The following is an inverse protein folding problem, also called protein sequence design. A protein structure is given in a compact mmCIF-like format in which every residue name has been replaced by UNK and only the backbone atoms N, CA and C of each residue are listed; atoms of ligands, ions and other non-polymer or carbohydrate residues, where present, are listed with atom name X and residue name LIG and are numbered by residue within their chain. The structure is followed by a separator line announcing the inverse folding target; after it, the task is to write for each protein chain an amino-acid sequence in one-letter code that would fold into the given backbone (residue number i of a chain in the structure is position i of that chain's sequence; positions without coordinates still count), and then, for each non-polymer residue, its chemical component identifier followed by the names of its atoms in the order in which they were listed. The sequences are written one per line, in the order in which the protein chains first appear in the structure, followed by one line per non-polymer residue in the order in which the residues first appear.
data_IF_690461793891
#
_entry.id   IF_690461793891
#
_cell.length_a   1.000
_cell.length_b   1.000
_cell.length_c   1.000
_cell.angle_alpha   90.00
_cell.angle_beta   90.00
_cell.angle_gamma   90.00
#
_symmetry.space_group_name_H-M   'P 1'
#
loop_
_entity.id
_entity.type
_entity.pdbx_description
1 polymer ?
#
# COMPACT_ATOMS: atom_id res chain seq x y z
N UNK A 1 -85.52 5.93 5.62
CA UNK A 1 -84.04 6.22 4.67
C UNK A 1 -83.03 6.66 5.06
N UNK A 2 -81.75 6.34 5.51
CA UNK A 2 -81.13 6.86 6.25
C UNK A 2 -79.85 6.89 4.99
N UNK A 3 -79.20 8.23 4.68
CA UNK A 3 -78.36 8.17 3.63
C UNK A 3 -76.80 7.86 4.72
N UNK A 4 -76.33 6.61 4.60
CA UNK A 4 -75.03 6.92 5.38
C UNK A 4 -74.07 7.51 4.24
N UNK A 5 -73.24 9.09 4.42
CA UNK A 5 -71.97 9.12 3.74
C UNK A 5 -70.75 8.58 4.39
N UNK A 6 -70.37 7.93 3.37
CA UNK A 6 -68.72 7.25 3.96
C UNK A 6 -68.16 8.07 3.30
N UNK A 7 -67.25 8.84 3.64
CA UNK A 7 -65.80 9.78 3.38
C UNK A 7 -64.82 9.36 3.56
N UNK A 8 -64.30 8.84 2.33
CA UNK A 8 -62.96 8.04 1.82
C UNK A 8 -62.16 9.17 2.06
N UNK A 9 -61.27 9.29 3.38
CA UNK A 9 -60.12 10.08 3.43
C UNK A 9 -58.82 8.88 2.97
N UNK A 10 -58.58 9.52 1.55
CA UNK A 10 -57.35 9.35 0.98
C UNK A 10 -56.35 9.96 1.85
N UNK A 11 -55.21 9.21 2.52
CA UNK A 11 -54.17 9.55 3.08
C UNK A 11 -52.99 9.25 2.04
N UNK A 12 -53.24 10.36 1.39
CA UNK A 12 -51.53 10.31 0.54
C UNK A 12 -50.67 10.50 1.50
N UNK A 13 -49.80 9.80 1.79
CA UNK A 13 -48.38 9.87 2.15
C UNK A 13 -47.61 10.40 1.06
N UNK A 14 -47.43 11.42 1.07
CA UNK A 14 -46.36 11.85 0.39
C UNK A 14 -44.88 11.85 1.19
N UNK A 15 -44.30 10.85 0.58
CA UNK A 15 -42.75 10.90 1.29
C UNK A 15 -42.06 12.38 0.92
N UNK A 16 -41.95 12.80 1.57
CA UNK A 16 -41.10 14.21 1.25
C UNK A 16 -39.80 13.54 1.70
N UNK A 17 -38.95 12.72 0.23
CA UNK A 17 -37.66 12.69 0.12
C UNK A 17 -37.30 14.38 0.32
N UNK A 18 -36.75 14.82 1.35
CA UNK A 18 -35.84 16.06 1.70
C UNK A 18 -34.73 15.71 0.40
N UNK A 19 -35.23 16.39 -0.74
CA UNK A 19 -34.30 16.82 -1.69
C UNK A 19 -33.24 17.54 -1.10
N UNK A 20 -31.57 17.24 -1.41
CA UNK A 20 -30.91 18.28 -0.85
C UNK A 20 -30.30 19.40 -1.67
N UNK A 21 -31.05 20.44 -0.71
CA UNK A 21 -31.25 21.89 -1.23
C UNK A 21 -29.86 21.89 -2.12
N UNK A 22 -28.65 21.86 -3.04
CA UNK A 22 -27.81 22.33 -3.27
C UNK A 22 -27.93 23.42 -3.83
N UNK A 23 -26.87 24.46 -3.94
CA UNK A 23 -26.47 25.04 -4.51
C UNK A 23 -26.12 25.51 -5.62
N UNK A 24 -27.18 26.08 -6.44
CA UNK A 24 -26.43 25.60 -8.20
C UNK A 24 -25.29 26.85 -8.46
N UNK A 25 -25.19 27.93 -7.90
CA UNK A 25 -23.94 28.58 -8.62
C UNK A 25 -23.40 28.22 -8.39
N UNK A 26 -22.64 27.25 -7.65
CA UNK A 26 -21.22 26.60 -6.85
C UNK A 26 -20.83 25.42 -7.67
N UNK A 27 -20.00 25.71 -8.11
CA UNK A 27 -19.22 24.29 -8.17
C UNK A 27 -19.48 23.09 -7.29
N UNK A 28 -20.11 22.32 -7.66
CA UNK A 28 -19.87 21.05 -6.59
C UNK A 28 -19.89 19.72 -7.65
N UNK A 29 -19.72 18.55 -6.82
CA UNK A 29 -19.77 17.09 -6.79
C UNK A 29 -20.31 16.62 -6.04
N UNK A 30 -21.32 15.40 -6.42
CA UNK A 30 -21.80 14.85 -5.45
C UNK A 30 -21.94 13.52 -5.79
N UNK A 31 -21.50 12.43 -4.60
CA UNK A 31 -21.29 11.06 -4.79
C UNK A 31 -22.34 10.18 -4.01
N UNK A 32 -22.82 9.32 -5.08
CA UNK A 32 -23.90 8.65 -3.88
C UNK A 32 -23.35 6.95 -4.06
N UNK A 33 -23.44 6.34 -2.56
CA UNK A 33 -22.88 4.96 -2.68
C UNK A 33 -23.99 4.37 -1.88
N UNK A 34 -25.00 3.39 -2.44
CA UNK A 34 -25.88 2.70 -2.65
C UNK A 34 -25.67 1.03 -2.37
N UNK A 35 -26.48 0.59 -1.72
CA UNK A 35 -26.04 -0.73 -1.55
C UNK A 35 -26.99 -1.74 -2.56
N UNK A 36 -26.05 -2.57 -2.67
CA UNK A 36 -26.80 -3.58 -4.16
C UNK A 36 -28.72 -3.70 -3.79
N UNK A 37 -28.32 -4.23 -2.62
CA UNK A 37 -30.19 -4.86 -2.20
C UNK A 37 -30.78 -3.67 -1.90
N UNK A 38 -30.63 -2.52 -1.59
CA UNK A 38 -31.36 -1.31 -0.90
C UNK A 38 -31.05 0.00 -1.46
N UNK A 39 -31.72 0.16 -2.67
CA UNK A 39 -31.38 1.20 -3.75
C UNK A 39 -31.62 2.88 -2.77
N UNK A 40 -33.07 2.45 -1.88
CA UNK A 40 -33.12 3.79 -0.92
C UNK A 40 -32.22 4.01 0.10
N UNK A 41 -31.32 2.92 0.61
CA UNK A 41 -30.48 3.12 1.28
C UNK A 41 -29.09 3.95 0.79
N UNK A 42 -28.38 4.89 0.96
CA UNK A 42 -26.78 5.00 0.23
C UNK A 42 -26.45 6.13 0.97
N UNK A 43 -25.17 6.25 0.94
CA UNK A 43 -24.22 7.19 1.59
C UNK A 43 -24.14 8.42 0.36
N UNK A 44 -24.80 9.74 0.93
CA UNK A 44 -24.52 10.57 -0.16
C UNK A 44 -23.35 12.08 0.20
N UNK A 45 -22.75 11.49 -0.24
CA UNK A 45 -21.30 12.65 -0.18
C UNK A 45 -21.51 14.40 -1.39
N UNK A 46 -21.07 15.40 -1.10
CA UNK A 46 -21.51 17.04 -1.28
C UNK A 46 -20.11 17.71 -1.13
N UNK A 47 -19.36 17.78 -2.66
CA UNK A 47 -18.10 18.56 -2.27
C UNK A 47 -18.28 19.87 -2.99
N UNK A 48 -18.41 21.09 -2.35
CA UNK A 48 -18.17 22.51 -2.96
C UNK A 48 -16.91 22.65 -3.25
N UNK A 49 -17.16 23.43 -4.31
CA UNK A 49 -15.26 24.11 -5.07
C UNK A 49 -15.36 25.26 -4.68
N UNK A 50 -14.34 26.05 -4.81
CA UNK A 50 -13.61 27.09 -5.24
C UNK A 50 -13.84 27.70 -6.72
N UNK A 51 -13.61 29.06 -7.19
CA UNK A 51 -13.19 28.79 -8.19
C UNK A 51 -11.99 28.31 -9.06
N UNK A 52 -11.66 28.54 -8.54
CA UNK A 52 -9.70 27.40 -8.55
C UNK A 52 -9.82 25.92 -8.78
N UNK A 53 -10.98 25.08 -8.35
CA UNK A 53 -11.27 23.60 -8.17
C UNK A 53 -10.92 23.72 -7.28
N UNK A 54 -10.42 23.92 -5.64
CA UNK A 54 -9.70 23.38 -4.37
C UNK A 54 -11.54 23.00 -3.49
N UNK A 55 -11.28 22.06 -3.18
CA UNK A 55 -12.23 22.02 -2.24
C UNK A 55 -12.42 22.90 -1.33
N UNK A 56 -13.66 23.54 -0.84
CA UNK A 56 -14.28 24.53 0.15
C UNK A 56 -14.82 24.28 1.22
N UNK A 57 -16.11 22.54 1.36
CA UNK A 57 -17.29 22.75 1.79
C UNK A 57 -17.40 21.20 1.70
N UNK A 58 -17.29 20.06 2.19
CA UNK A 58 -17.42 18.48 2.08
C UNK A 58 -18.50 18.34 3.30
N UNK A 59 -20.10 17.62 2.58
CA UNK A 59 -21.33 17.32 3.67
C UNK A 59 -21.00 15.89 3.19
N UNK A 60 -21.68 15.08 4.18
CA UNK A 60 -22.42 13.82 4.33
C UNK A 60 -24.11 14.13 4.90
N UNK A 61 -24.36 13.76 3.66
CA UNK A 61 -25.73 13.98 4.30
C UNK A 61 -26.49 12.75 5.52
N UNK A 62 -27.55 13.36 6.22
CA UNK A 62 -28.09 12.73 7.29
C UNK A 62 -27.05 11.22 8.22
N UNK A 63 -25.55 11.67 8.03
CA UNK A 63 -24.96 10.61 8.95
C UNK A 63 -25.24 11.23 10.30
N UNK A 64 -25.20 11.85 10.59
CA UNK A 64 -25.53 11.96 12.44
C UNK A 64 -26.39 11.45 12.68
N UNK A 65 -26.12 11.32 14.52
CA UNK A 65 -27.03 9.76 15.24
C UNK A 65 -28.19 10.85 15.23
N UNK A 66 -28.55 11.98 14.82
CA UNK A 66 -29.67 13.03 14.75
C UNK A 66 -30.25 12.81 13.40
N UNK A 67 -29.71 11.95 12.82
CA UNK A 67 -29.93 12.61 10.97
C UNK A 67 -30.00 13.76 10.07
N UNK A 68 -28.70 14.31 11.41
CA UNK A 68 -28.36 15.90 10.50
C UNK A 68 -27.09 15.74 9.72
N UNK A 69 -27.19 16.57 8.46
CA UNK A 69 -25.11 16.55 7.53
C UNK A 69 -24.36 16.65 8.38
N UNK A 70 -23.20 16.19 8.28
CA UNK A 70 -22.05 16.58 8.78
C UNK A 70 -21.34 17.45 7.86
N UNK A 71 -20.73 18.70 8.22
CA UNK A 71 -20.46 19.52 7.27
C UNK A 71 -18.62 19.88 8.07
N UNK A 72 -17.85 19.99 6.77
CA UNK A 72 -16.47 20.28 7.01
C UNK A 72 -16.06 21.26 5.86
N UNK A 73 -15.38 22.58 7.09
CA UNK A 73 -15.24 23.67 5.78
C UNK A 73 -13.59 23.79 5.56
N UNK A 74 -13.12 24.32 4.42
CA UNK A 74 -11.72 24.20 4.85
C UNK A 74 -11.17 25.93 3.78
N UNK A 75 -10.48 26.31 4.63
CA UNK A 75 -10.00 28.00 4.33
C UNK A 75 -8.25 27.93 3.59
N UNK A 76 -8.38 28.48 2.87
CA UNK A 76 -7.15 28.54 2.20
C UNK A 76 -6.37 30.31 2.19
N UNK A 77 -5.42 30.36 2.17
CA UNK A 77 -4.42 31.78 2.00
C UNK A 77 -4.53 31.65 0.80
N UNK A 78 -3.86 33.34 0.43
CA UNK A 78 -3.28 33.45 -0.62
C UNK A 78 -2.58 32.72 -1.32
N UNK A 79 -2.28 32.28 -1.45
CA UNK A 79 -1.03 31.16 -1.95
C UNK A 79 -1.53 30.07 -2.29
N UNK A 80 -2.51 29.42 -1.45
CA UNK A 80 -3.61 28.44 -1.74
C UNK A 80 -3.13 27.19 -1.15
N UNK A 81 -2.92 27.74 0.30
CA UNK A 81 -2.54 27.18 1.64
C UNK A 81 -3.63 26.45 2.27
N UNK A 82 -4.09 25.56 2.82
CA UNK A 82 -5.09 25.03 3.66
C UNK A 82 -5.12 25.40 4.65
N UNK A 83 -5.09 26.55 5.15
CA UNK A 83 -4.84 27.08 7.15
C UNK A 83 -5.66 26.70 7.65
N UNK A 84 -7.05 26.64 7.73
CA UNK A 84 -8.08 26.11 8.38
C UNK A 84 -8.72 24.97 7.63
N UNK A 85 -8.99 24.04 8.85
CA UNK A 85 -10.36 23.09 8.47
C UNK A 85 -11.01 22.45 9.43
N UNK A 86 -12.45 22.60 9.36
CA UNK A 86 -13.09 22.27 10.75
C UNK A 86 -12.70 20.78 10.80
N UNK A 87 -13.78 20.29 12.31
CA UNK A 87 -14.32 19.34 12.42
C UNK A 87 -15.73 19.09 11.84
N UNK A 88 -16.18 18.04 11.76
CA UNK A 88 -17.65 17.90 10.83
C UNK A 88 -18.17 18.07 11.99
N UNK A 89 -19.19 19.14 11.47
CA UNK A 89 -20.04 19.65 12.62
C UNK A 89 -21.59 19.47 12.16
N UNK A 90 -22.49 19.14 12.73
CA UNK A 90 -23.75 18.58 12.24
C UNK A 90 -24.50 20.12 12.00
N UNK A 91 -25.10 20.09 10.38
CA UNK A 91 -26.07 21.00 10.80
C UNK A 91 -27.43 20.76 9.90
N UNK A 92 -28.79 20.81 10.12
CA UNK A 92 -29.79 20.61 9.28
C UNK A 92 -29.71 21.38 7.94
N UNK A 93 -29.22 21.53 7.21
CA UNK A 93 -29.05 22.72 5.92
C UNK A 93 -29.68 21.92 5.11
N UNK A 94 -29.41 20.50 4.90
CA UNK A 94 -29.98 19.47 4.16
C UNK A 94 -29.15 19.71 2.66
N UNK A 95 -27.68 19.74 2.88
CA UNK A 95 -26.69 19.53 1.42
C UNK A 95 -26.30 20.79 0.95
N UNK A 96 -27.15 22.02 1.62
CA UNK A 96 -27.04 23.55 0.76
C UNK A 96 -25.06 24.03 1.39
N UNK A 97 -24.85 24.83 0.50
CA UNK A 97 -23.45 25.25 0.83
C UNK A 97 -23.71 26.19 2.01
N UNK A 98 -23.22 26.47 2.92
CA UNK A 98 -23.08 27.08 4.56
C UNK A 98 -21.41 28.57 4.06
N UNK A 99 -21.87 29.42 3.78
CA UNK A 99 -20.67 30.40 4.04
C UNK A 99 -19.79 30.34 5.16
N UNK A 100 -18.47 30.05 5.35
CA UNK A 100 -17.76 29.70 6.22
C UNK A 100 -17.82 31.09 6.89
N UNK A 101 -17.99 31.60 8.19
CA UNK A 101 -18.34 32.69 9.03
C UNK A 101 -16.75 32.49 10.30
N UNK A 102 -15.70 32.65 10.12
CA UNK A 102 -14.84 32.03 11.16
C UNK A 102 -14.71 33.23 12.26
N UNK A 103 -15.23 32.70 12.96
CA UNK A 103 -15.49 34.18 14.86
C UNK A 103 -14.63 33.65 15.25
N UNK A 104 -13.18 34.62 16.07
CA UNK A 104 -11.98 34.32 17.27
C UNK A 104 -13.00 33.45 18.13
N UNK A 105 -13.72 33.35 18.34
CA UNK A 105 -14.35 32.97 19.86
C UNK A 105 -14.73 31.14 19.26
N UNK A 106 -14.27 30.71 18.06
CA UNK A 106 -14.45 29.14 17.80
C UNK A 106 -13.41 28.35 17.66
N UNK A 107 -12.31 29.10 17.61
CA UNK A 107 -10.74 28.29 17.68
C UNK A 107 -10.60 26.51 17.81
N UNK A 108 -11.59 25.86 18.76
CA UNK A 108 -11.11 24.76 19.52
C UNK A 108 -11.91 23.49 18.38
N UNK A 109 -12.64 24.02 17.17
CA UNK A 109 -13.48 23.03 16.06
C UNK A 109 -12.56 23.39 15.25
N UNK A 110 -12.12 23.86 14.96
CA UNK A 110 -10.45 23.72 14.07
C UNK A 110 -8.78 23.26 14.28
N UNK A 111 -8.78 22.42 12.72
CA UNK A 111 -7.15 22.26 12.71
C UNK A 111 -6.31 23.62 12.12
N UNK A 112 -5.74 24.00 12.41
CA UNK A 112 -4.89 25.24 12.11
C UNK A 112 -3.62 25.21 11.51
N UNK A 113 -3.36 25.58 10.16
CA UNK A 113 -1.70 25.52 9.81
C UNK A 113 -1.67 26.70 9.42
N UNK A 114 0.03 26.90 9.93
CA UNK A 114 0.99 28.23 9.74
C UNK A 114 1.89 27.92 8.89
N UNK A 115 2.03 28.76 8.06
CA UNK A 115 3.46 28.47 6.57
C UNK A 115 4.24 29.58 7.02
N UNK A 116 5.23 29.42 6.57
CA UNK A 116 6.01 30.56 6.30
C UNK A 116 6.42 30.93 4.83
N UNK A 117 5.93 32.42 4.68
CA UNK A 117 5.85 33.36 4.21
C UNK A 117 6.55 33.02 2.92
N UNK A 118 7.91 33.24 3.08
CA UNK A 118 9.19 33.06 2.25
C UNK A 118 9.20 32.19 1.64
N UNK A 119 8.86 30.67 2.01
CA UNK A 119 9.55 29.28 1.39
C UNK A 119 7.96 29.17 1.43
N UNK A 120 7.23 29.20 1.52
CA UNK A 120 6.06 28.53 1.67
C UNK A 120 5.72 27.10 2.23
N UNK A 121 6.52 26.93 3.18
CA UNK A 121 6.69 25.66 4.29
C UNK A 121 5.98 25.82 5.54
N UNK A 122 5.46 24.47 5.67
CA UNK A 122 4.49 24.61 7.36
C UNK A 122 5.66 24.64 8.32
N UNK A 123 5.23 25.61 9.13
CA UNK A 123 6.03 26.00 10.41
C UNK A 123 5.04 25.32 11.74
N UNK A 124 3.55 25.63 11.74
CA UNK A 124 2.96 24.99 12.76
C UNK A 124 1.64 24.29 12.01
N UNK A 125 1.49 23.06 13.15
CA UNK A 125 -0.43 22.55 12.73
C UNK A 125 -0.78 22.56 14.31
N UNK A 126 -1.57 22.76 14.67
CA UNK A 126 -2.79 23.25 15.59
C UNK A 126 -3.76 22.22 15.52
N UNK A 127 -3.94 21.12 15.86
CA UNK A 127 -5.20 20.35 16.41
C UNK A 127 -6.38 20.82 16.79
N UNK A 128 -7.15 20.65 16.64
CA UNK A 128 -8.49 20.90 17.20
C UNK A 128 -9.06 20.63 18.37
N UNK A 129 -9.67 21.80 19.14
CA UNK A 129 -9.60 21.66 21.04
C UNK A 129 -9.44 22.42 21.91
N UNK A 130 -9.99 22.84 22.65
CA UNK A 130 -9.52 24.06 23.30
C UNK A 130 -8.32 24.10 24.18
N UNK A 131 -8.12 22.67 24.68
CA UNK A 131 -6.81 22.37 25.29
C UNK A 131 -5.47 22.64 24.86
N UNK A 132 -5.69 22.39 23.78
CA UNK A 132 -4.83 22.14 22.19
C UNK A 132 -4.87 24.12 22.10
N UNK A 133 -5.42 24.45 21.64
CA UNK A 133 -5.26 25.63 21.62
C UNK A 133 -4.63 26.76 22.51
N UNK A 134 -5.16 26.56 23.39
CA UNK A 134 -4.81 27.42 25.14
C UNK A 134 -3.71 27.16 24.81
N UNK A 135 -2.78 25.86 25.02
CA UNK A 135 -1.41 25.22 25.25
C UNK A 135 -0.60 25.67 24.18
N UNK A 136 -0.68 26.18 22.61
CA UNK A 136 -0.09 26.30 22.11
C UNK A 136 0.56 24.81 21.16
N UNK A 137 -0.16 24.23 22.02
CA UNK A 137 -0.02 22.16 21.67
C UNK A 137 -0.20 22.21 19.83
N UNK A 138 0.45 21.19 19.50
CA UNK A 138 0.58 21.01 17.62
C UNK A 138 2.02 20.22 17.29
N UNK A 139 2.10 20.17 16.17
CA UNK A 139 3.14 19.94 15.19
C UNK A 139 3.76 21.15 15.05
N UNK A 140 5.04 21.47 14.83
CA UNK A 140 5.80 21.97 15.06
C UNK A 140 7.29 21.75 13.95
N UNK A 141 7.57 22.96 12.74
CA UNK A 141 8.34 22.62 12.23
C UNK A 141 9.47 23.69 12.07
N UNK A 142 10.82 23.08 12.04
CA UNK A 142 12.29 24.02 11.68
C UNK A 142 13.13 23.43 10.55
N UNK A 143 13.35 24.43 9.73
CA UNK A 143 14.09 24.00 8.29
C UNK A 143 15.61 25.01 8.73
N UNK A 144 16.70 24.02 8.78
CA UNK A 144 17.93 24.49 8.90
C UNK A 144 18.79 23.63 8.02
N UNK A 145 20.09 23.56 8.07
CA UNK A 145 21.31 23.27 7.56
C UNK A 145 22.13 22.10 8.63
N UNK A 146 22.57 21.01 8.54
CA UNK A 146 23.45 20.32 9.16
C UNK A 146 24.66 21.13 10.22
N UNK A 147 25.29 22.18 10.38
CA UNK A 147 25.70 22.36 11.01
C UNK A 147 25.79 22.41 12.65
N UNK A 148 24.94 22.16 13.43
CA UNK A 148 24.56 22.03 14.74
C UNK A 148 25.21 20.60 14.87
N UNK A 149 24.94 19.14 14.30
CA UNK A 149 25.95 18.10 14.79
C UNK A 149 26.32 17.62 13.67
N UNK A 150 27.54 16.54 13.81
CA UNK A 150 28.10 16.28 12.71
C UNK A 150 26.90 15.17 12.30
N UNK A 151 26.80 14.82 10.73
CA UNK A 151 26.16 13.86 10.27
C UNK A 151 27.57 12.88 9.40
N UNK A 152 27.09 11.45 10.04
CA UNK A 152 28.65 10.72 8.96
C UNK A 152 28.33 10.50 7.70
N UNK A 153 29.01 10.90 6.52
CA UNK A 153 29.35 10.38 5.34
C UNK A 153 30.06 9.30 4.90
N UNK A 154 28.74 8.37 4.55
CA UNK A 154 28.82 6.60 4.32
C UNK A 154 28.55 6.75 2.87
N UNK A 155 29.37 5.68 2.22
CA UNK A 155 29.42 6.05 0.96
C UNK A 155 30.00 4.76 -0.17
N UNK A 156 29.27 4.18 -1.12
CA UNK A 156 29.71 2.56 -1.27
C UNK A 156 30.97 3.21 -3.11
N UNK A 157 31.75 2.42 -2.22
CA UNK A 157 33.14 2.61 -3.24
C UNK A 157 32.53 1.96 -4.78
N UNK A 158 33.69 2.25 -5.78
CA UNK A 158 33.47 1.71 -6.75
C UNK A 158 33.60 0.19 -6.85
N UNK A 159 34.15 -0.03 -5.80
CA UNK A 159 34.45 -1.87 -5.99
C UNK A 159 33.09 -2.08 -4.92
N UNK A 160 32.59 -1.49 -4.64
CA UNK A 160 30.84 -2.28 -3.80
C UNK A 160 31.18 -2.34 -2.24
N UNK A 161 32.27 -1.55 -2.11
CA UNK A 161 32.68 -1.83 -0.68
C UNK A 161 31.94 -0.62 0.63
N UNK A 162 31.13 -0.62 1.76
CA UNK A 162 31.14 0.36 2.04
C UNK A 162 32.12 1.05 2.99
N UNK A 163 32.22 2.53 2.57
CA UNK A 163 32.76 2.99 3.42
C UNK A 163 32.61 4.33 4.18
N UNK A 164 33.60 4.91 5.21
CA UNK A 164 33.16 6.24 5.32
C UNK A 164 34.35 7.19 5.12
N UNK A 165 33.64 8.45 4.70
CA UNK A 165 34.46 9.35 4.21
C UNK A 165 35.08 10.45 5.23
N UNK A 166 33.88 10.59 5.64
CA UNK A 166 34.20 11.68 7.40
C UNK A 166 32.67 11.91 7.83
N UNK A 167 32.54 13.06 7.86
CA UNK A 167 31.30 13.53 8.15
C UNK A 167 30.93 14.68 6.96
N UNK A 168 29.68 15.16 6.46
CA UNK A 168 29.03 16.19 5.52
C UNK A 168 29.34 17.10 5.93
N UNK A 169 29.85 18.22 5.36
CA UNK A 169 30.49 19.35 5.09
C UNK A 169 28.88 20.14 5.63
N UNK A 170 29.63 21.25 6.41
CA UNK A 170 28.11 22.32 7.24
C UNK A 170 27.45 22.96 6.25
N UNK A 171 26.29 22.81 6.62
CA UNK A 171 25.47 22.92 5.52
C UNK A 171 25.32 22.43 4.12
N UNK A 172 25.71 21.44 3.93
CA UNK A 172 25.34 20.59 2.85
C UNK A 172 24.28 19.82 2.51
N UNK A 173 23.65 19.20 3.94
CA UNK A 173 21.92 18.53 3.82
C UNK A 173 21.47 19.88 4.39
N UNK A 174 20.10 19.49 3.87
CA UNK A 174 18.99 20.24 4.96
C UNK A 174 18.56 19.51 6.10
N UNK A 175 17.92 20.17 7.17
CA UNK A 175 17.63 19.34 7.80
C UNK A 175 15.87 19.99 8.55
N UNK A 176 15.20 18.93 8.39
CA UNK A 176 14.03 19.29 8.83
C UNK A 176 13.86 18.82 10.02
N UNK A 177 13.62 19.53 11.30
CA UNK A 177 13.04 19.09 12.43
C UNK A 177 11.84 19.35 12.89
N UNK A 178 11.17 17.98 13.25
CA UNK A 178 9.26 18.13 13.69
C UNK A 178 9.36 17.99 15.37
N UNK A 179 8.76 18.52 15.80
CA UNK A 179 8.13 17.82 17.26
C UNK A 179 6.69 17.55 17.19
N UNK A 180 6.57 16.63 17.57
CA UNK A 180 4.92 16.10 18.25
C UNK A 180 4.26 17.26 18.80
N UNK A 181 3.42 16.33 19.52
CA UNK A 181 2.44 17.47 20.37
C UNK A 181 3.08 17.42 22.23
N UNK A 182 3.48 15.98 21.90
CA UNK A 182 4.09 15.58 22.98
C UNK A 182 5.98 16.02 23.20
N UNK A 183 5.86 16.97 22.53
CA UNK A 183 7.40 17.77 22.08
C UNK A 183 8.28 15.99 21.68
N UNK A 184 8.43 15.10 20.99
CA UNK A 184 9.66 14.45 20.85
C UNK A 184 9.82 15.28 19.35
N UNK A 185 10.85 14.84 19.67
CA UNK A 185 11.50 15.46 18.71
C UNK A 185 12.55 14.85 17.39
N UNK A 186 12.40 14.84 16.14
CA UNK A 186 12.77 14.11 14.96
C UNK A 186 13.51 14.97 14.00
N UNK A 187 14.52 14.74 13.82
CA UNK A 187 15.47 15.63 12.50
C UNK A 187 15.55 14.49 11.45
N UNK A 188 15.28 15.13 10.56
CA UNK A 188 15.17 14.10 8.72
C UNK A 188 16.38 15.02 8.20
N UNK A 189 17.44 15.06 7.80
CA UNK A 189 18.64 15.15 6.98
C UNK A 189 18.68 14.59 5.56
N UNK A 190 18.22 15.50 4.45
CA UNK A 190 18.31 15.37 3.10
C UNK A 190 19.29 15.93 2.56
N UNK A 191 19.69 15.33 1.48
CA UNK A 191 20.65 15.60 0.81
C UNK A 191 20.00 16.69 -0.56
N UNK A 192 20.79 17.34 -1.56
CA UNK A 192 20.34 18.30 -2.63
C UNK A 192 19.57 17.79 -3.64
N UNK A 193 19.19 16.60 -3.42
CA UNK A 193 18.98 15.78 -4.67
C UNK A 193 17.29 14.88 -3.69
N UNK A 194 17.29 14.95 -2.87
CA UNK A 194 15.75 15.12 -1.63
C UNK A 194 16.05 13.55 -0.88
N UNK A 195 16.99 12.90 -1.45
CA UNK A 195 17.14 11.54 -0.62
C UNK A 195 17.70 11.77 0.67
N UNK A 196 16.87 11.02 2.09
CA UNK A 196 17.05 10.76 3.19
C UNK A 196 18.54 10.07 3.92
N UNK A 197 19.70 11.06 4.48
CA UNK A 197 20.55 10.47 4.63
C UNK A 197 20.81 9.75 5.98
N UNK A 198 20.13 10.78 6.89
CA UNK A 198 20.17 10.41 8.25
C UNK A 198 18.38 10.74 8.51
N UNK A 199 18.01 9.91 9.58
CA UNK A 199 16.87 10.22 10.31
C UNK A 199 17.12 10.06 12.42
N UNK A 200 17.22 11.44 12.56
CA UNK A 200 17.53 11.16 14.53
C UNK A 200 16.21 11.24 14.87
N UNK A 201 16.16 10.53 15.70
CA UNK A 201 14.64 10.68 16.68
C UNK A 201 15.59 11.04 18.18
N UNK A 202 14.63 11.75 19.13
CA UNK A 202 15.41 12.37 20.39
C UNK A 202 14.82 11.06 21.52
N UNK A 203 14.55 10.63 22.38
CA UNK A 203 14.31 10.10 23.43
C UNK A 203 15.04 11.04 24.69
N UNK A 204 14.04 12.21 25.18
CA UNK A 204 14.18 12.97 26.08
C UNK A 204 16.11 13.69 25.66
N UNK A 205 17.05 13.80 26.18
CA UNK A 205 18.35 14.50 25.69
C UNK A 205 19.08 12.94 24.84
N UNK A 206 18.84 11.79 24.98
CA UNK A 206 19.30 10.40 24.19
C UNK A 206 19.11 10.27 22.27
N UNK A 207 20.16 10.92 21.63
CA UNK A 207 19.74 10.67 20.11
C UNK A 207 19.71 9.14 19.68
N UNK A 208 19.01 8.86 18.58
CA UNK A 208 18.73 7.56 17.97
C UNK A 208 19.00 7.73 16.60
N UNK A 209 20.34 7.43 15.39
CA UNK A 209 20.18 7.87 14.34
C UNK A 209 19.91 6.44 13.74
N UNK A 210 19.52 6.86 12.52
CA UNK A 210 19.32 5.66 11.62
C UNK A 210 19.42 6.56 10.14
N UNK A 211 20.80 5.86 9.74
CA UNK A 211 21.52 6.20 8.25
C UNK A 211 20.93 5.58 7.26
N UNK A 212 20.78 6.07 6.25
CA UNK A 212 20.56 5.73 4.52
C UNK A 212 21.87 5.74 3.68
N UNK A 213 22.19 4.49 3.14
CA UNK A 213 23.21 4.71 2.41
C UNK A 213 23.28 4.28 0.60
N UNK A 214 23.49 5.22 0.10
CA UNK A 214 22.93 5.30 -1.30
C UNK A 214 24.74 5.19 -2.38
N UNK A 215 23.89 4.15 -3.29
CA UNK A 215 25.38 4.08 -4.33
C UNK A 215 25.46 5.24 -5.09
N UNK A 216 25.98 5.09 -6.15
CA UNK A 216 26.07 6.64 -7.30
C UNK A 216 25.30 5.84 -8.19
N UNK A 217 24.22 5.11 -8.52
CA UNK A 217 23.01 5.23 -9.27
C UNK A 217 21.96 5.47 -8.34
N UNK A 218 22.30 6.17 -6.93
CA UNK A 218 20.67 6.51 -6.02
C UNK A 218 19.98 5.29 -5.27
N UNK A 219 20.54 4.17 -5.76
CA UNK A 219 19.95 2.90 -5.09
C UNK A 219 20.52 2.81 -3.04
N UNK A 220 19.07 2.56 -2.80
CA UNK A 220 19.50 2.11 -1.06
C UNK A 220 20.34 1.21 -0.80
N UNK A 221 21.91 0.85 -0.30
CA UNK A 221 22.35 -0.02 -0.43
C UNK A 221 22.34 -0.52 1.21
N UNK A 222 22.56 0.06 2.41
CA UNK A 222 22.20 -0.08 3.66
C UNK A 222 21.10 0.66 4.55
N UNK A 223 20.38 0.42 5.24
CA UNK A 223 19.86 0.72 6.40
C UNK A 223 21.04 0.67 7.68
N UNK A 224 20.90 1.75 8.32
CA UNK A 224 21.77 1.47 9.82
C UNK A 224 20.58 1.94 11.06
N UNK A 225 19.74 1.27 11.56
CA UNK A 225 19.28 1.67 12.55
C UNK A 225 20.46 1.81 14.03
N UNK A 226 19.56 2.41 15.26
CA UNK A 226 20.77 3.19 16.28
C UNK A 226 21.65 1.72 16.46
N UNK A 227 21.31 0.76 16.48
CA UNK A 227 22.34 -0.31 17.13
C UNK A 227 23.67 -0.21 16.37
N UNK A 228 22.95 -0.39 14.97
CA UNK A 228 24.05 -0.23 13.48
C UNK A 228 24.91 0.74 13.81
N UNK A 229 24.82 2.20 13.68
CA UNK A 229 24.96 3.47 13.89
C UNK A 229 25.68 3.55 14.83
N UNK A 230 25.42 3.10 16.09
CA UNK A 230 26.18 3.24 17.59
C UNK A 230 27.33 2.52 17.45
N UNK A 231 27.22 1.15 17.07
CA UNK A 231 28.38 0.30 16.68
C UNK A 231 29.49 0.56 15.65
N UNK A 232 28.77 1.18 14.51
CA UNK A 232 30.12 1.71 13.86
C UNK A 232 31.16 3.31 13.70
N UNK A 233 30.17 4.03 14.61
CA UNK A 233 31.29 5.37 15.70
C UNK A 233 32.36 4.55 16.33
N UNK A 234 31.83 3.17 16.55
CA UNK A 234 33.70 2.92 17.53
C UNK A 234 34.20 1.74 17.09
N UNK A 235 33.76 1.04 16.38
CA UNK A 235 34.30 0.10 15.80
C UNK A 235 35.04 -0.10 14.36
N UNK A 236 34.46 0.84 13.41
CA UNK A 236 34.64 1.43 12.15
C UNK A 236 35.19 -0.21 11.25
N UNK A 237 33.89 -1.20 11.35
CA UNK A 237 34.38 -2.37 10.79
C UNK A 237 33.20 -2.05 9.51
N UNK A 238 33.37 -2.25 8.58
CA UNK A 238 32.44 -1.77 7.30
C UNK A 238 32.62 -3.23 6.25
N UNK A 239 32.97 -4.61 6.96
CA UNK A 239 32.80 -5.52 5.84
C UNK A 239 31.68 -6.08 6.63
N UNK A 240 30.76 -7.17 5.82
CA UNK A 240 29.88 -7.96 6.20
C UNK A 240 30.12 -9.02 6.41
N UNK A 241 30.91 -9.26 7.49
CA UNK A 241 30.87 -10.45 8.08
C UNK A 241 30.45 -11.38 9.22
N UNK A 242 30.27 -12.38 8.86
CA UNK A 242 29.31 -13.18 9.81
C UNK A 242 29.32 -12.63 11.22
N UNK A 243 28.49 -12.62 12.01
CA UNK A 243 28.41 -11.98 13.41
C UNK A 243 28.86 -10.50 13.29
N UNK A 244 29.70 -9.87 12.99
CA UNK A 244 30.04 -8.30 12.28
C UNK A 244 28.85 -7.39 12.59
N UNK A 245 29.53 -5.97 13.27
CA UNK A 245 28.26 -5.30 13.37
C UNK A 245 27.39 -5.11 11.69
N UNK A 246 27.65 -5.14 10.89
CA UNK A 246 26.81 -5.31 9.54
C UNK A 246 25.94 -6.32 9.50
N UNK A 247 26.18 -7.48 10.23
CA UNK A 247 25.69 -8.86 9.92
C UNK A 247 24.51 -9.06 11.08
N UNK A 248 24.94 -8.49 11.86
CA UNK A 248 23.47 -8.39 13.46
C UNK A 248 22.86 -7.36 13.41
N UNK A 249 23.11 -6.25 12.48
CA UNK A 249 22.37 -4.91 12.98
C UNK A 249 21.92 -4.23 11.88
N UNK A 250 22.58 -4.58 10.55
CA UNK A 250 22.22 -3.53 9.14
C UNK A 250 21.36 -3.94 8.56
N UNK A 251 20.29 -3.53 7.98
CA UNK A 251 19.57 -3.99 6.61
C UNK A 251 21.05 -3.56 5.07
N UNK A 252 20.91 -4.75 4.36
CA UNK A 252 21.33 -4.49 3.51
C UNK A 252 20.76 -5.00 1.75
N UNK A 253 21.11 -4.13 0.92
CA UNK A 253 20.15 -4.53 -0.64
C UNK A 253 21.45 -4.25 -1.32
N UNK A 254 21.28 -5.45 -2.45
CA UNK A 254 22.30 -5.23 -4.01
C UNK A 254 21.38 -5.44 -4.75
N UNK A 255 22.23 -4.94 -5.97
CA UNK A 255 21.17 -4.73 -7.08
C UNK A 255 21.80 -4.81 -8.33
N UNK A 256 21.55 -5.76 -9.49
CA UNK A 256 22.11 -5.87 -10.55
C UNK A 256 22.43 -4.60 -11.70
N UNK A 257 22.87 -4.88 -12.86
CA UNK A 257 22.93 -3.44 -14.08
C UNK A 257 21.44 -3.33 -14.37
N UNK A 258 20.40 -4.40 -14.03
CA UNK A 258 19.18 -3.76 -14.43
C UNK A 258 18.28 -2.94 -13.44
N UNK A 259 19.09 -2.65 -12.66
CA UNK A 259 18.57 -2.12 -11.20
C UNK A 259 17.75 -2.96 -10.44
N UNK A 260 17.64 -4.01 -10.27
CA UNK A 260 16.65 -4.77 -10.11
C UNK A 260 17.59 -5.20 -8.35
N UNK A 261 16.70 -5.47 -7.30
CA UNK A 261 17.18 -6.34 -6.41
C UNK A 261 17.61 -7.48 -6.24
N UNK A 262 18.77 -8.58 -6.24
CA UNK A 262 19.25 -9.40 -6.33
C UNK A 262 19.17 -9.87 -4.87
N UNK A 263 20.00 -8.51 -4.41
CA UNK A 263 20.18 -9.77 -2.49
C UNK A 263 19.38 -8.81 -1.63
N UNK A 264 18.92 -9.68 -0.53
CA UNK A 264 18.52 -8.54 0.51
C UNK A 264 19.03 -9.69 1.62
N UNK A 265 19.00 -8.06 3.03
CA UNK A 265 19.17 -9.24 4.11
C UNK A 265 18.80 -8.48 5.10
N UNK A 266 17.99 -8.80 6.14
CA UNK A 266 17.90 -8.56 7.48
C UNK A 266 18.69 -8.27 8.23
N UNK A 267 18.47 -7.51 9.57
CA UNK A 267 19.60 -7.34 10.54
C UNK A 267 19.65 -9.36 11.23
N UNK A 268 20.75 -9.94 11.07
CA UNK A 268 20.35 -10.99 12.18
C UNK A 268 19.99 -12.39 11.51
N UNK A 269 19.92 -11.86 10.18
CA UNK A 269 19.17 -13.08 9.26
C UNK A 269 19.93 -13.08 7.97
N UNK A 270 20.24 -14.60 7.64
CA UNK A 270 21.13 -14.85 6.15
C UNK A 270 20.06 -14.27 5.33
N UNK A 271 20.84 -13.54 4.00
CA UNK A 271 20.12 -13.01 3.33
C UNK A 271 19.37 -13.83 2.52
N UNK A 272 18.50 -12.94 1.64
CA UNK A 272 17.41 -13.58 0.72
C UNK A 272 18.08 -13.24 -0.77
N UNK A 273 18.06 -14.16 -1.46
CA UNK A 273 18.30 -13.96 -3.03
C UNK A 273 17.45 -13.72 -4.02
N UNK A 274 17.55 -13.46 -4.44
CA UNK A 274 16.15 -13.13 -5.98
C UNK A 274 16.93 -13.51 -7.54
N UNK A 275 16.34 -14.48 -8.31
CA UNK A 275 16.96 -14.21 -9.35
C UNK A 275 15.76 -14.11 -10.67
N UNK A 276 15.77 -13.23 -11.38
CA UNK A 276 14.46 -12.35 -12.56
C UNK A 276 15.10 -13.30 -13.96
N UNK A 277 14.11 -13.40 -14.75
CA UNK A 277 13.95 -13.93 -15.98
C UNK A 277 14.30 -12.45 -16.79
N UNK A 278 13.97 -12.64 -18.40
CA UNK A 278 14.55 -11.95 -19.24
C UNK A 278 13.72 -10.17 -19.45
N UNK A 279 12.65 -10.67 -18.83
CA UNK A 279 11.01 -9.58 -18.65
C UNK A 279 11.21 -9.42 -17.49
N UNK A 280 12.14 -9.21 -16.74
CA UNK A 280 12.97 -8.39 -15.38
C UNK A 280 11.47 -8.93 -14.44
N UNK A 281 10.82 -10.50 -14.39
CA UNK A 281 9.96 -10.67 -13.56
C UNK A 281 10.96 -11.86 -12.59
N UNK A 282 10.62 -11.87 -11.30
CA UNK A 282 11.02 -12.47 -10.13
C UNK A 282 10.74 -14.01 -10.48
N UNK A 283 12.08 -14.89 -10.79
CA UNK A 283 11.28 -16.34 -10.83
C UNK A 283 11.68 -17.12 -9.95
N UNK A 284 12.73 -16.76 -9.22
CA UNK A 284 13.56 -17.54 -8.19
C UNK A 284 13.74 -16.46 -6.99
N UNK A 285 13.20 -16.79 -5.61
CA UNK A 285 13.73 -16.55 -4.83
C UNK A 285 14.23 -17.77 -3.61
N UNK A 286 15.19 -17.66 -3.03
CA UNK A 286 15.69 -18.01 -1.68
C UNK A 286 15.84 -17.71 -0.36
N UNK A 287 15.73 -18.04 0.54
CA UNK A 287 15.73 -17.66 2.17
C UNK A 287 16.83 -18.26 2.40
N UNK A 288 17.36 -18.10 3.82
CA UNK A 288 18.76 -18.73 4.54
C UNK A 288 17.89 -19.94 5.30
N UNK A 289 16.75 -20.46 5.47
CA UNK A 289 16.02 -21.84 5.77
C UNK A 289 16.17 -22.49 4.18
N UNK A 290 15.97 -22.05 3.41
CA UNK A 290 15.45 -22.65 2.04
C UNK A 290 16.94 -22.98 1.46
N UNK A 291 17.65 -22.16 1.86
CA UNK A 291 18.97 -22.60 1.33
C UNK A 291 20.07 -24.16 2.20
N UNK A 292 19.33 -24.05 3.46
CA UNK A 292 19.79 -25.45 4.28
C UNK A 292 19.13 -26.35 3.33
N UNK A 293 18.12 -26.58 3.13
CA UNK A 293 17.20 -27.58 2.15
C UNK A 293 17.75 -27.97 1.09
N UNK A 294 18.22 -26.90 0.36
CA UNK A 294 19.18 -26.45 -0.91
C UNK A 294 17.27 -26.19 -1.89
N UNK A 295 16.11 -25.80 -1.40
CA UNK A 295 14.63 -25.34 -1.59
C UNK A 295 15.19 -24.18 -2.17
N UNK A 296 14.42 -23.41 -2.75
CA UNK A 296 13.88 -22.28 -4.10
C UNK A 296 12.47 -22.05 -4.33
N UNK A 297 11.80 -20.87 -3.77
CA UNK A 297 10.32 -20.75 -4.40
C UNK A 297 10.23 -20.24 -5.50
N UNK A 298 9.68 -20.98 -6.17
CA UNK A 298 9.95 -20.36 -8.02
C UNK A 298 8.16 -20.08 -8.63
N UNK A 299 8.15 -19.02 -9.49
CA UNK A 299 7.20 -18.65 -9.56
C UNK A 299 7.30 -18.37 -11.55
N UNK A 300 6.10 -19.29 -12.20
CA UNK A 300 5.57 -19.02 -13.56
C UNK A 300 4.67 -18.17 -13.65
N UNK A 301 4.93 -17.25 -15.22
CA UNK A 301 3.75 -16.49 -15.38
C UNK A 301 3.34 -16.54 -17.06
N UNK A 302 1.66 -16.08 -17.15
CA UNK A 302 1.30 -16.32 -18.38
C UNK A 302 1.85 -14.89 -19.25
N UNK A 303 1.21 -15.07 -20.65
CA UNK A 303 1.82 -13.96 -21.64
C UNK A 303 1.30 -12.77 -21.35
N UNK A 304 0.57 -12.63 -20.38
CA UNK A 304 0.00 -10.99 -19.97
C UNK A 304 0.84 -11.05 -18.58
N UNK A 305 1.71 -11.75 -17.91
CA UNK A 305 2.98 -10.99 -17.14
C UNK A 305 2.12 -11.39 -15.61
N UNK A 306 0.56 -12.17 -15.55
CA UNK A 306 0.15 -12.64 -14.44
C UNK A 306 0.78 -13.68 -13.96
N UNK A 307 1.36 -13.91 -12.46
CA UNK A 307 1.41 -15.02 -11.67
C UNK A 307 0.05 -16.13 -12.09
N UNK A 308 0.80 -17.49 -12.81
CA UNK A 308 -0.24 -19.09 -12.26
C UNK A 308 0.45 -20.01 -11.44
N UNK A 309 1.52 -19.81 -11.34
CA UNK A 309 2.37 -21.23 -10.92
C UNK A 309 3.46 -20.48 -9.47
N UNK A 310 2.69 -20.72 -8.61
CA UNK A 310 3.78 -21.20 -7.69
C UNK A 310 4.14 -22.34 -6.78
N UNK A 311 5.86 -22.62 -6.78
CA UNK A 311 6.32 -23.84 -5.86
C UNK A 311 7.63 -24.06 -5.13
N UNK A 312 8.23 -24.98 -4.99
CA UNK A 312 8.94 -25.15 -4.28
C UNK A 312 10.13 -25.80 -5.71
N UNK A 313 11.53 -25.73 -6.12
CA UNK A 313 12.18 -26.57 -6.37
C UNK A 313 13.41 -26.67 -5.73
N UNK A 314 13.97 -28.16 -5.88
CA UNK A 314 14.79 -28.46 -4.96
C UNK A 314 15.86 -28.99 -5.81
N UNK A 315 17.48 -28.03 -5.81
CA UNK A 315 18.41 -27.91 -6.61
C UNK A 315 19.67 -27.48 -5.87
N UNK A 316 20.86 -28.52 -6.43
CA UNK A 316 22.44 -28.09 -5.95
C UNK A 316 22.41 -26.95 -6.64
N UNK A 317 22.14 -26.31 -7.51
CA UNK A 317 22.41 -25.25 -8.90
C UNK A 317 22.51 -23.72 -7.98
N UNK A 318 23.81 -23.33 -7.97
CA UNK A 318 24.41 -22.36 -7.32
C UNK A 318 23.32 -20.90 -8.19
N UNK A 319 23.64 -19.67 -7.25
CA UNK A 319 22.53 -18.34 -7.32
C UNK A 319 23.62 -18.26 -8.73
N UNK A 320 24.84 -17.74 -8.80
CA UNK A 320 25.38 -17.20 -10.35
C UNK A 320 25.37 -18.08 -11.52
N UNK A 321 24.94 -19.78 -11.47
CA UNK A 321 24.15 -20.76 -12.67
C UNK A 321 22.59 -20.39 -12.58
N UNK A 322 21.92 -20.19 -11.69
CA UNK A 322 20.71 -19.79 -12.08
C UNK A 322 20.52 -18.23 -12.97
N UNK A 323 20.98 -17.87 -11.76
CA UNK A 323 20.75 -16.24 -12.47
C UNK A 323 21.59 -16.01 -14.28
N UNK A 324 22.46 -16.85 -14.18
CA UNK A 324 23.08 -16.82 -15.94
C UNK A 324 22.32 -17.55 -16.61
N UNK A 325 21.56 -18.43 -16.72
CA UNK A 325 20.18 -19.65 -16.76
C UNK A 325 19.24 -18.58 -17.65
N UNK A 326 18.83 -17.78 -16.63
CA UNK A 326 17.52 -17.53 -16.55
C UNK A 326 17.65 -15.81 -17.21
N UNK A 327 18.63 -15.06 -16.80
CA UNK A 327 18.76 -13.95 -17.86
C UNK A 327 18.63 -14.28 -19.35
N UNK A 328 18.66 -14.94 -19.91
CA UNK A 328 18.58 -15.23 -21.63
C UNK A 328 17.17 -15.89 -21.88
N UNK A 329 16.34 -16.06 -20.96
CA UNK A 329 14.91 -16.65 -20.99
C UNK A 329 13.93 -15.65 -20.39
N UNK A 330 12.71 -15.97 -21.30
CA UNK A 330 11.75 -15.70 -20.55
C UNK A 330 10.72 -16.85 -20.16
N UNK A 331 10.25 -16.91 -18.71
CA UNK A 331 9.62 -17.68 -18.05
C UNK A 331 8.21 -17.94 -18.53
N UNK A 332 7.57 -18.22 -19.69
CA UNK A 332 5.99 -18.09 -19.96
C UNK A 332 5.35 -19.40 -20.01
N UNK A 333 4.33 -19.58 -19.63
CA UNK A 333 3.76 -21.00 -19.61
C UNK A 333 2.12 -20.59 -19.92
N UNK A 334 1.55 -21.08 -20.97
CA UNK A 334 0.45 -21.41 -21.69
C UNK A 334 -0.80 -22.31 -21.29
N UNK A 335 -1.96 -22.17 -20.45
CA UNK A 335 -2.92 -22.68 -20.20
C UNK A 335 -3.59 -23.56 -21.50
N UNK A 336 -3.47 -24.90 -21.46
CA UNK A 336 -3.25 -25.73 -23.15
C UNK A 336 -4.80 -26.98 -22.25
N UNK A 337 -5.47 -26.57 -20.99
CA UNK A 337 -6.34 -27.64 -20.69
C UNK A 337 -6.14 -29.29 -20.63
N UNK A 338 -4.38 -29.16 -21.30
CA UNK A 338 -4.06 -30.69 -21.33
C UNK A 338 -3.37 -31.08 -20.26
N UNK A 339 -3.92 -31.76 -19.11
CA UNK A 339 -3.24 -32.25 -18.06
C UNK A 339 -2.30 -33.35 -18.25
N UNK A 340 -0.79 -32.76 -18.66
CA UNK A 340 0.66 -33.33 -18.52
C UNK A 340 1.11 -33.88 -16.81
N UNK A 341 1.03 -34.72 -16.36
CA UNK A 341 1.31 -34.85 -15.27
C UNK A 341 2.48 -33.43 -14.35
N UNK A 342 1.48 -33.04 -13.54
CA UNK A 342 1.79 -32.34 -12.34
C UNK A 342 1.95 -30.69 -12.81
N UNK A 343 1.38 -30.48 -13.88
CA UNK A 343 1.27 -28.95 -15.09
C UNK A 343 -0.23 -28.32 -14.61
N UNK A 344 -0.90 -29.12 -14.00
CA UNK A 344 -2.07 -28.31 -13.70
C UNK A 344 -2.83 -27.46 -15.06
N UNK A 345 -3.14 -28.26 -15.91
CA UNK A 345 -3.45 -27.53 -17.22
C UNK A 345 -2.13 -26.35 -17.94
N UNK A 346 -1.31 -26.09 -17.29
CA UNK A 346 -0.27 -24.91 -17.74
C UNK A 346 1.08 -26.33 -18.74
N UNK A 347 1.21 -25.35 -19.73
CA UNK A 347 2.80 -26.46 -20.52
C UNK A 347 4.00 -26.02 -19.05
N UNK A 348 4.32 -26.75 -19.48
CA UNK A 348 5.56 -27.08 -18.78
C UNK A 348 7.02 -26.57 -19.72
N UNK A 349 6.95 -25.37 -20.51
CA UNK A 349 8.17 -24.72 -21.27
C UNK A 349 9.43 -24.37 -20.27
N UNK A 350 9.47 -23.89 -18.88
CA UNK A 350 10.00 -24.03 -18.34
C UNK A 350 10.17 -25.00 -16.92
N UNK A 351 10.84 -26.19 -17.26
CA UNK A 351 11.19 -26.62 -16.42
C UNK A 351 13.01 -26.86 -16.16
N UNK A 352 13.30 -27.23 -14.58
CA UNK A 352 14.11 -27.89 -14.28
C UNK A 352 14.61 -29.48 -14.24
N UNK A 353 15.54 -30.18 -14.61
CA UNK A 353 15.55 -31.76 -14.89
C UNK A 353 15.62 -31.77 -12.97
N UNK A 354 15.29 -30.51 -12.09
CA UNK A 354 15.18 -30.83 -11.09
C UNK A 354 13.85 -31.12 -10.35
N UNK A 355 13.58 -31.79 -8.99
CA UNK A 355 12.40 -31.89 -8.15
C UNK A 355 11.85 -30.58 -8.79
N UNK A 356 10.15 -30.67 -8.83
CA UNK A 356 9.63 -29.30 -8.71
C UNK A 356 8.04 -29.14 -8.24
N UNK A 357 8.00 -28.99 -6.91
CA UNK A 357 6.70 -29.19 -6.08
C UNK A 357 5.88 -27.81 -6.45
N UNK A 358 5.07 -28.37 -6.78
CA UNK A 358 3.97 -26.75 -7.33
C UNK A 358 2.84 -26.55 -6.04
N UNK A 359 2.78 -25.80 -5.40
CA UNK A 359 2.34 -25.22 -4.43
C UNK A 359 0.68 -24.52 -4.55
N UNK A 360 0.78 -23.34 -5.73
CA UNK A 360 -0.40 -22.76 -6.08
C UNK A 360 -0.65 -23.22 -7.62
N UNK A 361 -1.80 -22.66 -8.25
CA UNK A 361 -2.39 -22.35 -9.17
C UNK A 361 -3.00 -21.23 -9.42
N UNK A 362 -2.89 -20.62 -10.14
CA UNK A 362 -4.12 -19.75 -10.90
C UNK A 362 -4.87 -19.69 -11.85
N UNK A 363 -5.49 -19.51 -11.81
CA UNK A 363 -6.59 -19.90 -13.24
C UNK A 363 -7.45 -18.28 -13.96
N UNK A 364 -7.36 -18.32 -14.76
CA UNK A 364 -7.79 -16.75 -15.34
C UNK A 364 -8.50 -16.89 -16.74
N UNK A 365 -9.23 -15.84 -16.83
CA UNK A 365 -10.45 -15.99 -18.15
C UNK A 365 -11.70 -17.06 -18.13
N UNK A 366 -11.20 -18.03 -18.00
CA UNK A 366 -11.91 -19.10 -17.98
C UNK A 366 -12.29 -20.18 -16.71
N UNK A 367 -13.14 -20.96 -17.02
CA UNK A 367 -13.65 -21.96 -15.84
C UNK A 367 -13.59 -23.63 -16.06
N UNK A 368 -12.16 -23.62 -17.38
CA UNK A 368 -12.53 -25.13 -17.82
C UNK A 368 -11.58 -26.12 -16.62
N UNK A 369 -10.58 -25.40 -16.01
CA UNK A 369 -9.39 -25.56 -14.96
C UNK A 369 -10.59 -27.05 -13.88
N UNK A 370 -11.88 -26.66 -13.95
CA UNK A 370 -12.99 -27.40 -12.88
C UNK A 370 -12.92 -28.63 -13.25
N UNK A 371 -12.70 -28.90 -15.03
CA UNK A 371 -12.94 -30.34 -15.19
C UNK A 371 -11.70 -30.96 -15.10
N UNK A 372 -10.72 -29.98 -14.82
CA UNK A 372 -8.96 -31.29 -14.78
C UNK A 372 -9.11 -32.16 -14.05
N UNK A 373 -8.51 -32.87 -14.28
CA UNK A 373 -8.44 -34.80 -13.86
C UNK A 373 -7.64 -34.97 -12.30
N UNK A 374 -6.77 -34.00 -12.29
CA UNK A 374 -6.16 -33.63 -10.78
C UNK A 374 -6.82 -33.04 -9.85
N UNK A 375 -8.19 -32.67 -10.21
CA UNK A 375 -9.48 -32.10 -9.55
C UNK A 375 -10.53 -33.03 -9.17
N UNK A 376 -10.90 -33.76 -9.90
CA UNK A 376 -11.81 -34.54 -10.30
C UNK A 376 -11.73 -36.32 -9.20
N UNK A 377 -10.29 -36.27 -8.07
CA UNK A 377 -10.76 -36.97 -7.41
C UNK A 377 -10.89 -36.54 -5.70
N UNK A 378 -11.33 -35.31 -6.12
CA UNK A 378 -11.65 -34.41 -4.84
C UNK A 378 -13.43 -34.65 -4.35
N UNK A 379 -13.79 -35.24 -3.56
CA UNK A 379 -15.10 -34.78 -2.63
C UNK A 379 -15.94 -34.00 -3.36
N UNK A 380 -15.30 -32.83 -3.68
CA UNK A 380 -16.09 -31.63 -4.19
C UNK A 380 -16.00 -31.41 -5.27
N UNK A 381 -15.65 -32.07 -6.28
CA UNK A 381 -15.81 -31.85 -8.11
C UNK A 381 -17.18 -31.64 -8.68
N UNK A 382 -18.00 -32.58 -7.96
CA UNK A 382 -19.25 -32.94 -8.12
C UNK A 382 -20.25 -31.26 -7.86
N UNK A 383 -19.94 -31.07 -6.76
CA UNK A 383 -20.48 -30.03 -6.17
C UNK A 383 -20.15 -28.51 -7.14
N UNK A 384 -18.66 -27.89 -7.70
CA UNK A 384 -18.48 -27.08 -8.11
C UNK A 384 -19.41 -26.82 -9.85
N UNK A 385 -19.51 -28.34 -10.28
CA UNK A 385 -20.14 -28.98 -11.57
C UNK A 385 -21.24 -28.51 -11.76
N UNK A 386 -21.82 -28.77 -10.64
CA UNK A 386 -23.38 -28.50 -10.54
C UNK A 386 -23.63 -27.12 -10.12
N UNK A 387 -22.66 -25.95 -9.46
CA UNK A 387 -23.60 -24.51 -9.42
C UNK A 387 -22.91 -23.85 -10.47
N UNK A 388 -22.44 -24.66 -11.48
CA UNK A 388 -22.02 -23.93 -12.97
C UNK A 388 -22.86 -24.32 -13.62
N UNK A 389 -23.93 -25.27 -13.48
CA UNK A 389 -24.82 -25.97 -14.74
C UNK A 389 -26.18 -25.85 -14.30
N UNK A 390 -26.37 -25.20 -12.76
CA UNK A 390 -27.62 -24.95 -12.03
C UNK A 390 -28.14 -23.73 -12.50
N UNK A 391 -28.97 -23.13 -13.42
CA UNK A 391 -29.08 -21.47 -13.72
C UNK A 391 -30.42 -21.10 -12.83
N UNK A 392 -30.76 -21.95 -11.52
CA UNK A 392 -31.57 -21.16 -10.56
C UNK A 392 -31.29 -20.33 -9.86
N UNK A 393 -30.36 -20.20 -9.09
CA UNK A 393 -30.09 -19.60 -7.74
C UNK A 393 -28.91 -18.07 -8.31
N UNK A 394 -28.17 -18.11 -9.80
CA UNK A 394 -26.96 -17.29 -10.04
C UNK A 394 -26.90 -17.38 -11.41
N UNK A 395 -26.91 -16.04 -12.18
CA UNK A 395 -26.62 -15.96 -13.53
C UNK A 395 -25.20 -15.38 -13.29
N UNK A 396 -24.05 -16.06 -13.57
CA UNK A 396 -22.60 -15.54 -13.67
C UNK A 396 -22.85 -14.87 -14.61
N UNK A 397 -22.06 -13.94 -14.98
CA UNK A 397 -21.70 -12.94 -15.91
C UNK A 397 -20.19 -13.79 -16.83
N UNK A 398 -21.07 -14.35 -17.80
CA UNK A 398 -20.20 -15.53 -19.02
C UNK A 398 -18.72 -14.84 -19.12
N UNK A 399 -18.57 -13.79 -18.79
CA UNK A 399 -17.29 -12.63 -19.70
C UNK A 399 -16.26 -13.03 -18.34
N UNK A 400 -15.64 -13.70 -17.99
CA UNK A 400 -14.42 -13.97 -17.29
C UNK A 400 -13.16 -13.22 -17.44
N UNK A 401 -12.69 -12.70 -19.29
CA UNK A 401 -11.65 -12.07 -19.73
C UNK A 401 -11.02 -11.43 -18.72
N UNK A 402 -9.90 -11.36 -18.51
CA UNK A 402 -8.99 -10.53 -17.14
C UNK A 402 -9.23 -10.67 -15.59
N UNK A 403 -10.00 -11.20 -15.58
CA UNK A 403 -10.55 -12.10 -13.88
C UNK A 403 -10.16 -13.40 -13.75
N UNK A 404 -9.45 -12.90 -12.25
CA UNK A 404 -9.38 -14.33 -11.89
C UNK A 404 -10.33 -15.36 -11.80
N UNK A 405 -10.40 -16.08 -11.97
CA UNK A 405 -11.58 -17.68 -12.09
C UNK A 405 -11.28 -18.36 -11.07
N UNK A 406 -10.36 -18.98 -11.16
CA UNK A 406 -9.83 -19.60 -9.30
C UNK A 406 -8.52 -19.88 -9.12
N UNK A 407 -8.29 -20.72 -8.17
CA UNK A 407 -6.67 -20.89 -7.68
C UNK A 407 -6.65 -22.15 -6.72
N UNK A 408 -5.72 -23.02 -6.66
CA UNK A 408 -5.60 -24.09 -6.79
C UNK A 408 -4.34 -23.93 -5.58
N UNK A 409 -4.21 -24.77 -3.60
CA UNK A 409 -3.55 -24.19 -2.90
C UNK A 409 -2.93 -25.33 -2.18
N UNK A 410 -1.88 -25.95 -2.36
CA UNK A 410 -1.41 -27.41 -1.97
C UNK A 410 -1.72 -27.22 -0.44
N UNK A 411 -2.19 -28.40 0.40
CA UNK A 411 -2.03 -28.57 2.10
C UNK A 411 -0.64 -29.00 2.18
N UNK A 412 -0.11 -28.13 3.25
CA UNK A 412 1.42 -28.56 4.18
C UNK A 412 1.08 -29.96 4.75
N UNK A 413 0.10 -30.41 5.62
CA UNK A 413 0.35 -31.35 6.43
C UNK A 413 -0.13 -32.61 5.30
N UNK A 414 -0.32 -32.16 4.37
CA UNK A 414 -1.36 -33.35 3.03
C UNK A 414 -0.51 -33.47 1.94
N UNK A 415 0.02 -33.36 1.42
CA UNK A 415 1.36 -33.10 0.14
C UNK A 415 -0.17 -33.52 -1.15
N UNK A 416 -0.72 -33.97 -1.17
CA UNK A 416 -1.26 -35.27 -1.97
C UNK A 416 -3.01 -34.22 -1.97
N UNK A 417 -3.04 -33.38 -0.98
CA UNK A 417 -4.43 -32.88 -1.13
C UNK A 417 -4.42 -31.37 -1.42
N UNK A 418 -5.68 -30.22 -2.14
CA UNK A 418 -5.08 -29.25 -2.17
C UNK A 418 -6.77 -28.63 -2.04
N UNK A 419 -6.87 -27.56 -1.91
CA UNK A 419 -8.26 -26.85 -1.67
C UNK A 419 -8.37 -26.07 -2.91
N UNK A 420 -9.50 -25.89 -3.56
CA UNK A 420 -9.43 -24.82 -4.96
C UNK A 420 -10.62 -24.26 -4.48
N UNK A 421 -10.20 -22.86 -4.96
CA UNK A 421 -11.54 -22.11 -4.72
C UNK A 421 -12.02 -21.50 -6.35
N UNK A 422 -13.42 -21.42 -6.20
CA UNK A 422 -14.07 -20.96 -8.21
C UNK A 422 -14.45 -19.29 -7.69
N UNK A 423 -14.10 -18.72 -8.21
CA UNK A 423 -14.36 -17.06 -8.22
C UNK A 423 -15.71 -16.58 -9.35
N UNK A 424 -16.77 -17.03 -8.91
CA UNK A 424 -17.67 -16.29 -10.24
C UNK A 424 -18.11 -14.74 -9.91
N UNK A 425 -18.02 -13.81 -10.84
CA UNK A 425 -18.44 -13.07 -11.20
C UNK A 425 -19.74 -12.09 -11.89
N UNK A 426 -20.19 -11.23 -10.96
CA UNK A 426 -21.58 -10.59 -11.88
C UNK A 426 -21.34 -9.46 -12.64
N UNK A 427 -22.13 -8.64 -13.56
CA UNK A 427 -21.93 -7.81 -14.70
C UNK A 427 -21.08 -6.90 -14.10
N UNK A 428 -20.66 -6.31 -13.29
CA UNK A 428 -19.67 -5.17 -12.61
C UNK A 428 -18.48 -6.11 -12.19
N UNK A 429 -18.40 -6.88 -12.74
CA UNK A 429 -16.67 -7.44 -12.13
C UNK A 429 -16.94 -7.77 -10.78
N UNK A 430 -17.81 -7.86 -9.63
CA UNK A 430 -17.42 -8.21 -8.20
C UNK A 430 -18.23 -9.58 -8.07
N UNK A 431 -16.75 -10.36 -7.27
CA UNK A 431 -16.68 -11.94 -7.09
C UNK A 431 -18.27 -12.22 -6.51
#
# INVERSE_FOLDING_TARGET
MKNIFICLCFLLYISLEAQAQINENMNYITTRVTDKNNTESGLTDIVYYDGLGREKESIRLGISPNGDDLYTHIVYDGLGNKVLESIPTPSSKNGAFVPFDYTANSDSGYIRNEYMRALNLPIKQTGPGAAWFLNSAGISYEYSGNCKYPVADYVISSTGRLERKGVFPANSLKCNTVWDEDKNKVETFTDNIGRVILTRRYDSSKAYDTYNVYDSRNRLCYIFPPMASDALITNREYAMEKGGVLDLYAYYYQYDSYNRCVEKKLPGVEPIYYVYDKADRLVLSQSGNQRKKKQWLFHKYDFGGREIIMGILTTDKTVSFLTSYLNNKIVIETYTHNETSGSFGYTNNFSFSDDMEIITAHYYDTYDFISLSSFRNSTHSNTFLNYVHDNSYWIHYPNSKGLQTGVFVRQFDAPSRGEITAYYYDKAGQP
#
